data_IF_667366020585
#
_entry.id   IF_667366020585
#
_cell.length_a   1.000
_cell.length_b   1.000
_cell.length_c   1.000
_cell.angle_alpha   90.00
_cell.angle_beta   90.00
_cell.angle_gamma   90.00
#
_symmetry.space_group_name_H-M   'P 1'
#
loop_
_entity.id
_entity.type
_entity.pdbx_description
1 polymer ?
#
# COMPACT_ATOMS: atom_id res chain seq x y z
N UNK A 1 -15.50 7.56 -18.73
CA UNK A 1 -16.56 8.76 -17.90
C UNK A 1 -16.33 8.89 -16.59
N UNK A 2 -14.98 8.77 -16.12
CA UNK A 2 -14.65 9.17 -14.63
C UNK A 2 -13.90 7.78 -14.06
N UNK A 3 -13.60 8.15 -12.83
CA UNK A 3 -13.22 7.33 -12.30
C UNK A 3 -13.48 5.37 -12.32
N UNK A 4 -12.52 4.36 -12.35
CA UNK A 4 -12.87 3.28 -12.71
C UNK A 4 -12.22 2.15 -11.21
N UNK A 5 -13.08 1.15 -10.66
CA UNK A 5 -12.81 0.07 -9.81
C UNK A 5 -12.84 -1.33 -10.24
N UNK A 6 -11.61 -1.70 -10.48
CA UNK A 6 -11.36 -3.18 -10.41
C UNK A 6 -11.32 -4.22 -9.03
N UNK A 7 -12.15 -4.86 -8.27
CA UNK A 7 -11.75 -5.65 -7.53
C UNK A 7 -11.59 -6.97 -7.33
N UNK A 8 -11.08 -7.87 -6.76
CA UNK A 8 -10.74 -9.29 -7.19
C UNK A 8 -9.83 -9.73 -6.43
N UNK A 9 -10.08 -11.07 -5.95
CA UNK A 9 -9.43 -11.68 -5.19
C UNK A 9 -7.46 -12.07 -5.72
N UNK A 10 -6.21 -12.55 -5.00
CA UNK A 10 -5.39 -12.96 -5.60
C UNK A 10 -5.05 -13.56 -6.58
N UNK A 11 -4.41 -13.75 -7.83
CA UNK A 11 -4.85 -14.35 -9.06
C UNK A 11 -6.17 -14.48 -9.75
N UNK A 12 -6.70 -12.95 -9.74
CA UNK A 12 -7.76 -12.78 -10.87
C UNK A 12 -7.57 -11.94 -11.96
N UNK A 13 -6.08 -11.50 -12.15
CA UNK A 13 -5.49 -10.73 -13.60
C UNK A 13 -5.57 -9.31 -13.16
N UNK A 14 -5.92 -8.46 -12.15
CA UNK A 14 -5.97 -7.54 -11.84
C UNK A 14 -4.95 -6.30 -12.42
N UNK A 15 -3.71 -6.75 -11.63
CA UNK A 15 -2.70 -6.60 -12.23
C UNK A 15 -2.24 -6.65 -13.61
N UNK A 16 -2.64 -7.39 -14.05
CA UNK A 16 -2.45 -7.77 -16.04
C UNK A 16 -3.30 -6.57 -16.28
N UNK A 17 -4.81 -6.46 -15.99
CA UNK A 17 -5.88 -4.96 -16.67
C UNK A 17 -5.15 -4.15 -16.60
N UNK A 18 -4.65 -3.47 -15.30
CA UNK A 18 -4.10 -2.32 -15.02
C UNK A 18 -2.84 -1.95 -16.25
N UNK A 19 -1.72 -2.98 -16.15
CA UNK A 19 -1.12 -3.08 -17.50
C UNK A 19 -1.57 -2.92 -18.70
N UNK A 20 -2.11 -3.66 -19.48
CA UNK A 20 -2.97 -3.60 -20.27
C UNK A 20 -3.66 -2.29 -20.39
N UNK A 21 -4.18 -1.85 -19.70
CA UNK A 21 -5.34 -0.46 -19.44
C UNK A 21 -4.09 0.51 -19.90
N UNK A 22 -2.84 0.67 -19.20
CA UNK A 22 -2.21 1.62 -19.33
C UNK A 22 -1.36 1.98 -20.85
N UNK A 23 -1.29 0.51 -21.62
CA UNK A 23 -0.50 0.43 -22.87
C UNK A 23 -2.03 0.79 -23.89
N UNK A 24 -3.16 0.64 -23.39
CA UNK A 24 -4.35 0.80 -24.07
C UNK A 24 -4.32 2.73 -24.31
N UNK A 25 -4.62 2.77 -22.64
CA UNK A 25 -4.71 4.37 -22.73
C UNK A 25 -3.08 5.38 -23.23
N UNK A 26 -1.97 5.00 -23.27
CA UNK A 26 -0.86 5.42 -24.43
C UNK A 26 -0.92 5.43 -25.91
N UNK A 27 -1.44 4.44 -26.37
CA UNK A 27 -2.06 3.91 -27.39
C UNK A 27 -3.14 5.08 -28.03
N UNK A 28 -4.10 5.21 -27.06
CA UNK A 28 -5.43 5.94 -27.69
C UNK A 28 -5.10 7.67 -27.48
N UNK A 29 -4.35 7.75 -26.55
CA UNK A 29 -3.70 9.43 -26.62
C UNK A 29 -2.78 9.76 -27.60
N UNK A 30 -1.87 8.54 -27.90
CA UNK A 30 -0.84 9.00 -29.47
C UNK A 30 -1.67 9.30 -30.78
N UNK A 31 -3.30 8.06 -30.69
CA UNK A 31 -3.67 8.20 -32.20
C UNK A 31 -4.73 9.18 -31.76
N UNK A 32 -5.10 9.90 -30.77
CA UNK A 32 -5.73 11.57 -30.83
C UNK A 32 -4.99 12.45 -30.68
N UNK A 33 -3.44 12.51 -31.53
CA UNK A 33 -2.86 13.28 -31.55
C UNK A 33 -2.53 13.86 -30.17
N UNK A 34 -2.36 13.25 -29.03
CA UNK A 34 -2.18 13.63 -27.78
C UNK A 34 -0.98 13.49 -27.05
N UNK A 35 -0.06 13.63 -26.38
CA UNK A 35 1.12 13.17 -25.76
C UNK A 35 0.85 11.91 -24.90
N UNK A 36 0.60 11.09 -24.24
CA UNK A 36 0.66 10.13 -23.31
C UNK A 36 0.95 10.68 -22.07
N UNK A 37 0.74 10.86 -20.99
CA UNK A 37 1.16 11.33 -19.37
C UNK A 37 -0.23 10.59 -18.50
N UNK A 38 0.89 9.06 -18.27
CA UNK A 38 0.37 8.27 -17.62
C UNK A 38 0.92 7.73 -16.31
N UNK A 39 0.79 7.84 -15.05
CA UNK A 39 1.37 7.34 -14.33
C UNK A 39 0.30 5.69 -13.80
N UNK A 40 0.96 5.21 -14.01
CA UNK A 40 1.55 3.83 -13.39
C UNK A 40 1.80 3.43 -11.60
N UNK A 41 1.35 3.07 -10.97
CA UNK A 41 1.71 3.35 -9.61
C UNK A 41 1.07 2.05 -8.29
N UNK A 42 2.05 1.46 -7.59
CA UNK A 42 1.71 0.50 -7.12
C UNK A 42 2.38 0.71 -5.60
N UNK A 43 1.79 -0.28 -4.66
CA UNK A 43 2.71 0.60 -3.05
C UNK A 43 4.01 -0.10 -2.97
N UNK A 44 4.65 -0.83 -3.44
CA UNK A 44 6.51 -1.07 -3.08
C UNK A 44 6.91 -0.70 -4.29
N UNK A 45 8.23 -0.77 -4.09
CA UNK A 45 9.06 -0.05 -5.45
C UNK A 45 9.26 -1.72 -6.08
N UNK A 46 9.56 -2.85 -5.36
CA UNK A 46 9.85 -4.04 -6.54
C UNK A 46 8.25 -4.29 -7.51
N UNK A 47 6.77 -3.79 -7.20
CA UNK A 47 6.27 -4.24 -7.79
C UNK A 47 6.37 -3.24 -9.22
N UNK A 48 6.25 -2.36 -8.23
CA UNK A 48 6.48 -0.68 -9.53
C UNK A 48 7.29 -1.46 -10.62
N UNK A 49 9.00 -1.70 -10.38
CA UNK A 49 9.68 -2.53 -11.43
C UNK A 49 9.24 -3.68 -12.06
N UNK A 50 8.77 -4.14 -11.14
CA UNK A 50 7.73 -5.41 -11.80
C UNK A 50 6.83 -5.19 -13.40
N UNK A 51 6.19 -4.32 -12.62
CA UNK A 51 4.83 -3.55 -13.85
C UNK A 51 5.42 -2.87 -14.84
N UNK A 52 6.77 -2.11 -14.61
CA UNK A 52 7.48 -1.66 -15.42
C UNK A 52 8.11 -2.35 -16.24
N UNK A 53 8.64 -3.62 -16.23
CA UNK A 53 8.95 -4.55 -17.11
C UNK A 53 7.79 -5.32 -17.61
N UNK A 54 6.64 -5.62 -17.31
CA UNK A 54 5.41 -6.48 -17.81
C UNK A 54 4.77 -5.43 -18.70
N UNK A 55 4.72 -3.56 -18.87
CA UNK A 55 4.88 -2.95 -19.52
C UNK A 55 5.64 -3.29 -20.56
N UNK A 56 7.01 -2.88 -20.32
CA UNK A 56 7.77 -2.61 -21.88
C UNK A 56 8.04 -4.35 -22.22
N UNK A 57 7.59 -5.45 -21.80
CA UNK A 57 7.64 -6.62 -22.56
C UNK A 57 6.10 -6.53 -23.49
N UNK A 58 5.14 -5.59 -22.81
CA UNK A 58 3.83 -5.56 -23.55
C UNK A 58 3.74 -4.75 -24.66
N UNK A 59 4.53 -3.56 -24.79
CA UNK A 59 4.47 -2.36 -25.57
C UNK A 59 6.03 -2.01 -25.85
N UNK A 60 6.72 -2.91 -25.98
CA UNK A 60 8.29 -2.43 -26.11
C UNK A 60 8.84 -0.66 -26.84
N UNK A 61 7.62 -0.38 -27.65
CA UNK A 61 7.96 0.85 -28.48
C UNK A 61 7.46 2.14 -27.37
N UNK A 62 7.13 2.17 -25.94
CA UNK A 62 6.24 2.55 -25.44
C UNK A 62 6.99 3.82 -24.32
N UNK A 63 7.13 4.76 -24.75
CA UNK A 63 8.24 5.25 -23.95
C UNK A 63 8.00 5.64 -22.12
N UNK A 64 8.75 5.12 -21.67
CA UNK A 64 8.95 6.19 -20.11
C UNK A 64 9.45 7.02 -20.08
N UNK A 65 8.96 7.75 -18.68
CA UNK A 65 9.64 9.12 -18.15
C UNK A 65 9.72 8.86 -16.94
N UNK A 66 10.84 9.84 -16.15
CA UNK A 66 10.70 9.74 -14.83
C UNK A 66 10.42 10.72 -14.05
N UNK A 67 10.05 12.09 -15.11
CA UNK A 67 9.86 13.58 -14.80
C UNK A 67 8.25 13.89 -14.92
N UNK A 68 7.79 14.49 -13.69
CA UNK A 68 6.34 14.87 -13.58
C UNK A 68 6.09 15.46 -14.92
N UNK A 69 4.77 15.54 -15.24
CA UNK A 69 4.23 16.25 -16.35
C UNK A 69 4.90 15.87 -18.03
N UNK A 70 6.02 14.96 -17.90
CA UNK A 70 6.25 14.70 -19.15
C UNK A 70 5.69 13.31 -19.77
N UNK A 71 6.00 13.53 -21.50
CA UNK A 71 5.12 12.36 -21.94
C UNK A 71 5.84 11.32 -22.65
N UNK A 72 4.32 10.27 -21.91
CA UNK A 72 5.23 8.96 -21.52
C UNK A 72 4.42 8.38 -20.28
N UNK A 73 4.80 6.98 -19.85
CA UNK A 73 4.46 6.43 -18.44
C UNK A 73 5.59 6.45 -17.48
N UNK A 74 4.97 6.92 -16.88
CA UNK A 74 5.92 7.13 -15.34
C UNK A 74 5.45 6.29 -14.87
N UNK A 75 6.66 4.80 -14.27
CA UNK A 75 6.15 3.73 -13.13
C UNK A 75 6.49 4.04 -11.65
N UNK A 76 6.08 4.31 -10.69
CA UNK A 76 6.72 4.58 -9.87
C UNK A 76 5.76 4.45 -8.44
N UNK A 77 6.18 4.35 -7.14
CA UNK A 77 5.33 4.46 -6.08
C UNK A 77 4.72 6.20 -5.72
N UNK A 78 3.75 6.25 -4.93
CA UNK A 78 3.33 7.56 -4.55
C UNK A 78 4.06 8.37 -3.89
N UNK A 79 5.01 7.61 -2.51
CA UNK A 79 5.75 8.29 -2.20
C UNK A 79 7.15 9.38 -2.94
N UNK A 80 7.25 8.89 -3.80
CA UNK A 80 8.73 9.06 -4.49
C UNK A 80 7.97 10.20 -5.64
N UNK A 81 6.71 10.10 -6.14
CA UNK A 81 6.03 11.57 -6.85
C UNK A 81 5.69 12.30 -6.08
N UNK A 82 5.18 11.82 -4.87
CA UNK A 82 5.14 13.32 -3.73
C UNK A 82 6.38 14.01 -3.45
N UNK A 83 7.13 13.15 -3.08
CA UNK A 83 8.48 13.72 -2.74
C UNK A 83 9.67 14.37 -4.19
N UNK A 84 8.71 14.32 -5.30
CA UNK A 84 9.01 15.02 -7.02
C UNK A 84 8.62 16.23 -6.72
N UNK A 85 7.09 16.20 -6.33
CA UNK A 85 6.29 17.41 -6.08
C UNK A 85 6.59 18.37 -5.16
N UNK A 86 6.99 18.18 -3.86
CA UNK A 86 7.81 18.53 -2.79
C UNK A 86 9.38 19.30 -3.02
N UNK A 87 9.57 18.50 -4.05
CA UNK A 87 11.19 19.60 -4.65
C UNK A 87 11.05 20.30 -5.30
N UNK A 88 9.85 20.40 -6.40
CA UNK A 88 9.42 21.10 -7.51
C UNK A 88 8.73 22.04 -6.47
N UNK A 89 7.60 22.18 -5.50
CA UNK A 89 7.26 23.24 -4.68
C UNK A 89 8.36 24.08 -4.33
N UNK A 90 9.43 23.59 -3.41
CA UNK A 90 10.74 24.19 -2.96
C UNK A 90 10.01 25.26 -1.72
N UNK A 91 10.36 26.53 -1.51
CA UNK A 91 10.23 27.09 -0.62
C UNK A 91 8.67 27.99 -0.40
N UNK A 92 7.54 27.33 -1.89
CA UNK A 92 6.19 27.87 -1.78
C UNK A 92 5.04 26.75 -0.78
N UNK A 93 6.09 25.71 -0.17
CA UNK A 93 5.32 24.74 0.31
C UNK A 93 5.33 25.30 2.01
N UNK A 94 5.63 26.27 2.55
CA UNK A 94 5.86 26.74 4.18
C UNK A 94 4.46 27.26 4.05
N UNK A 95 3.69 28.16 3.28
CA UNK A 95 2.65 28.49 3.74
C UNK A 95 1.68 27.12 3.80
N UNK A 96 1.69 26.09 2.75
CA UNK A 96 0.72 25.29 2.80
C UNK A 96 1.19 24.57 4.01
N UNK A 97 2.49 24.59 4.37
CA UNK A 97 2.24 23.03 5.72
C UNK A 97 1.62 24.03 6.63
N UNK A 98 1.53 25.40 7.19
CA UNK A 98 0.51 25.99 8.11
C UNK A 98 -0.73 25.91 7.71
N UNK A 99 -1.64 25.51 6.99
CA UNK A 99 -2.73 25.73 6.56
C UNK A 99 -3.01 23.84 6.74
N UNK A 100 -2.10 22.90 6.14
CA UNK A 100 -2.53 21.46 6.03
C UNK A 100 -1.89 21.14 7.44
N UNK A 101 -1.04 20.85 7.90
CA UNK A 101 -0.61 20.60 9.52
C UNK A 101 -0.99 21.06 10.77
N UNK A 102 -0.78 22.86 10.24
CA UNK A 102 -1.27 23.22 11.70
C UNK A 102 0.46 24.44 11.73
N UNK A 103 1.19 24.03 11.21
CA UNK A 103 2.60 24.76 11.43
C UNK A 103 3.39 24.91 10.43
N UNK A 104 4.11 25.92 10.06
CA UNK A 104 4.81 25.64 9.14
C UNK A 104 6.10 25.18 8.89
N UNK A 105 6.34 24.61 8.14
CA UNK A 105 7.94 24.16 7.95
C UNK A 105 8.83 24.84 6.49
N UNK A 106 10.23 24.39 7.53
CA UNK A 106 11.14 25.23 6.18
C UNK A 106 11.47 23.38 5.30
N UNK A 107 11.76 22.39 5.96
CA UNK A 107 12.26 21.58 5.42
C UNK A 107 10.76 20.62 5.56
N UNK A 108 10.85 19.90 4.28
CA UNK A 108 9.81 18.53 4.43
C UNK A 108 9.90 17.34 3.64
N UNK A 109 11.29 17.33 3.40
CA UNK A 109 11.57 16.13 2.62
C UNK A 109 12.29 15.24 3.88
N UNK A 110 12.62 15.44 5.04
CA UNK A 110 13.60 14.58 5.80
C UNK A 110 12.82 14.11 7.02
N UNK A 111 12.50 12.59 7.23
CA UNK A 111 11.70 11.80 7.83
C UNK A 111 12.16 11.54 9.37
N UNK A 112 11.02 11.30 10.31
CA UNK A 112 11.55 10.90 11.43
C UNK A 112 12.54 9.85 11.39
N UNK A 113 13.38 9.75 12.41
CA UNK A 113 14.10 8.23 12.39
C UNK A 113 14.14 7.32 13.67
N UNK A 114 12.74 8.14 14.56
CA UNK A 114 12.32 7.46 15.76
C UNK A 114 10.98 7.84 15.64
N UNK A 115 10.05 7.22 16.70
CA UNK A 115 8.88 7.19 17.01
C UNK A 115 8.35 8.20 17.22
N UNK A 116 8.14 8.91 16.73
CA UNK A 116 7.92 10.32 17.31
C UNK A 116 6.56 10.58 18.53
N UNK A 117 5.82 9.74 17.98
CA UNK A 117 4.63 9.17 18.77
C UNK A 117 4.30 8.67 20.38
N UNK A 118 5.69 7.79 20.67
CA UNK A 118 6.16 7.28 21.48
C UNK A 118 6.67 8.24 22.90
N UNK A 119 7.55 9.27 21.63
CA UNK A 119 8.05 10.33 22.94
C UNK A 119 7.27 11.19 23.60
N UNK A 120 6.00 11.68 22.50
CA UNK A 120 4.84 12.37 22.99
C UNK A 120 4.37 11.99 23.65
N UNK A 121 3.77 10.63 24.08
CA UNK A 121 2.97 10.02 24.67
C UNK A 121 3.56 9.55 26.61
N UNK A 122 5.15 9.61 25.78
CA UNK A 122 5.59 9.62 27.52
C UNK A 122 5.92 10.96 27.97
N UNK A 123 5.69 11.94 27.45
CA UNK A 123 5.58 13.71 28.05
C UNK A 123 4.31 13.59 28.31
N UNK A 124 3.19 13.55 27.50
CA UNK A 124 1.59 14.36 28.13
C UNK A 124 0.69 13.02 27.56
N UNK A 125 1.11 11.56 27.69
CA UNK A 125 0.51 10.63 27.71
C UNK A 125 -0.30 10.64 29.27
N UNK A 126 0.17 10.89 30.43
CA UNK A 126 -0.57 11.31 31.59
C UNK A 126 -2.32 11.75 31.65
N UNK A 127 -2.39 12.58 30.67
CA UNK A 127 -3.81 13.13 30.25
C UNK A 127 -4.59 12.09 29.48
N UNK A 128 -4.29 11.30 29.27
CA UNK A 128 -4.93 10.38 27.91
C UNK A 128 -5.24 9.53 29.20
N UNK A 129 -6.58 9.29 28.79
CA UNK A 129 -7.29 7.44 28.86
C UNK A 129 -6.18 6.86 28.51
N UNK A 130 -6.73 5.50 29.64
CA UNK A 130 -5.87 4.33 29.45
C UNK A 130 -6.27 3.52 27.84
N UNK A 131 -7.55 3.42 27.63
CA UNK A 131 -7.69 2.82 26.39
C UNK A 131 -6.93 3.76 25.39
N UNK A 132 -7.04 4.88 25.51
CA UNK A 132 -6.10 5.96 24.20
C UNK A 132 -4.83 5.90 24.19
N UNK A 133 -4.15 5.54 24.96
CA UNK A 133 -2.36 5.70 25.63
C UNK A 133 -2.03 4.73 24.51
N UNK A 134 -2.03 5.22 23.47
CA UNK A 134 -1.12 4.16 22.27
C UNK A 134 -0.86 4.66 21.39
N UNK A 135 0.22 5.11 20.93
CA UNK A 135 1.17 5.59 19.91
C UNK A 135 0.23 4.96 18.31
N UNK A 136 0.29 3.70 18.40
CA UNK A 136 -1.17 3.57 16.96
C UNK A 136 -2.12 4.00 16.97
N UNK A 137 -3.11 4.17 18.04
CA UNK A 137 -4.38 4.96 18.05
C UNK A 137 -3.92 6.74 17.81
N UNK A 138 -2.93 7.32 17.77
CA UNK A 138 -2.81 8.55 17.98
C UNK A 138 -2.46 9.13 16.62
N UNK A 139 -1.26 8.30 16.29
CA UNK A 139 -1.42 8.09 14.54
C UNK A 139 -2.19 8.03 13.57
N UNK A 140 -2.88 6.79 14.09
CA UNK A 140 -3.99 6.51 13.23
C UNK A 140 -5.39 7.35 13.43
N UNK A 141 -5.18 8.36 14.46
CA UNK A 141 -6.56 9.31 14.56
C UNK A 141 -5.70 10.70 13.61
N UNK A 142 -4.32 11.01 13.92
CA UNK A 142 -3.95 12.13 13.13
C UNK A 142 -3.92 11.94 11.83
N UNK A 143 -3.68 10.15 10.75
CA UNK A 143 -3.30 10.21 9.96
C UNK A 143 -5.02 9.33 8.91
N UNK A 144 -5.79 9.48 9.84
CA UNK A 144 -7.38 9.36 9.53
C UNK A 144 -8.10 9.97 8.83
N UNK A 145 -8.17 11.31 10.51
CA UNK A 145 -9.08 12.21 10.78
C UNK A 145 -8.50 13.62 10.64
N UNK A 146 -7.58 13.86 11.12
CA UNK A 146 -6.84 15.42 11.38
C UNK A 146 -6.15 15.93 10.59
N UNK A 147 -5.36 14.74 9.56
CA UNK A 147 -4.19 15.28 8.46
C UNK A 147 -5.03 15.48 7.06
N UNK A 148 -6.12 14.08 7.20
CA UNK A 148 -7.30 14.82 5.72
C UNK A 148 -8.18 15.71 5.84
N UNK A 149 -8.53 16.13 7.04
CA UNK A 149 -9.53 17.16 6.91
C UNK A 149 -8.65 18.43 7.47
N UNK A 150 -7.62 18.34 7.04
CA UNK A 150 -7.05 19.73 7.51
C UNK A 150 -7.71 20.56 8.50
N UNK A 151 -7.24 19.73 9.73
CA UNK A 151 -7.62 19.95 11.14
C UNK A 151 -6.35 21.12 11.59
N UNK A 152 -6.67 21.86 11.70
CA UNK A 152 -5.72 23.11 12.18
C UNK A 152 -5.73 23.42 13.62
N UNK A 153 -7.39 23.22 14.32
CA UNK A 153 -7.17 23.82 15.98
C UNK A 153 -7.87 22.94 16.72
N UNK A 154 -8.26 23.00 18.11
CA UNK A 154 -8.67 22.20 18.92
C UNK A 154 -10.20 22.25 18.69
N UNK A 155 -10.96 23.64 18.42
CA UNK A 155 -12.44 24.24 18.03
C UNK A 155 -12.44 22.86 16.92
N UNK A 156 -11.91 23.35 15.58
CA UNK A 156 -11.97 22.28 14.05
C UNK A 156 -12.51 21.11 14.82
N UNK A 157 -11.29 20.05 15.59
CA UNK A 157 -11.15 19.08 16.20
C UNK A 157 -12.44 18.18 16.83
N UNK A 158 -13.18 19.58 17.61
CA UNK A 158 -13.89 19.11 18.57
C UNK A 158 -15.78 18.69 17.90
N UNK A 159 -15.66 19.42 16.57
CA UNK A 159 -16.78 19.75 15.43
C UNK A 159 -16.93 18.01 14.63
N UNK A 160 -15.33 18.27 14.20
CA UNK A 160 -15.42 17.18 12.96
C UNK A 160 -16.28 15.37 13.26
N UNK A 161 -16.63 15.07 12.12
CA UNK A 161 -16.60 13.98 11.52
C UNK A 161 -15.23 12.80 12.06
N UNK A 162 -15.33 11.72 12.43
CA UNK A 162 -14.47 10.39 12.82
C UNK A 162 -14.66 9.33 11.97
N UNK A 163 -14.64 9.61 10.66
CA UNK A 163 -15.11 8.35 9.86
C UNK A 163 -14.01 7.28 10.47
N UNK A 164 -14.35 5.83 10.06
CA UNK A 164 -13.74 4.60 10.03
C UNK A 164 -12.85 4.29 11.68
N UNK A 165 -13.31 5.20 12.47
CA UNK A 165 -12.74 4.96 13.85
C UNK A 165 -13.86 4.29 14.63
N UNK A 166 -13.53 3.27 15.20
CA UNK A 166 -14.32 2.33 15.95
C UNK A 166 -14.78 2.67 17.75
N UNK A 167 -13.60 3.93 17.89
CA UNK A 167 -14.11 4.56 19.42
C UNK A 167 -14.30 5.97 19.36
N UNK A 168 -15.78 6.02 20.01
CA UNK A 168 -16.53 6.96 20.28
C UNK A 168 -15.20 7.82 21.30
N UNK A 169 -15.14 9.46 20.64
CA UNK A 169 -15.04 10.82 21.87
C UNK A 169 -15.67 11.72 22.37
N UNK A 170 -15.60 11.92 23.32
CA UNK A 170 -16.65 12.62 23.93
C UNK A 170 -15.56 14.10 23.75
N UNK A 171 -15.76 15.48 24.46
CA UNK A 171 -15.46 16.35 24.07
C UNK A 171 -13.96 16.98 25.35
N UNK A 172 -14.16 15.92 26.27
CA UNK A 172 -12.68 15.50 27.48
C UNK A 172 -11.90 14.96 26.55
N UNK A 173 -12.03 13.56 26.08
CA UNK A 173 -11.31 13.32 25.79
C UNK A 173 -10.66 13.29 24.00
N UNK A 174 -11.40 13.91 23.47
CA UNK A 174 -11.13 14.74 21.94
C UNK A 174 -9.88 15.71 22.69
N UNK A 175 -10.14 16.57 23.24
CA UNK A 175 -9.31 17.63 24.14
C UNK A 175 -7.83 16.59 24.27
N UNK A 176 -7.92 15.87 25.18
CA UNK A 176 -6.96 15.04 25.48
C UNK A 176 -6.14 14.80 24.06
N UNK A 177 -6.32 13.96 23.61
CA UNK A 177 -6.03 13.54 22.41
C UNK A 177 -5.18 14.73 21.56
N UNK A 178 -6.55 15.92 21.21
CA UNK A 178 -5.67 16.95 20.41
C UNK A 178 -4.50 17.39 21.07
N UNK A 179 -4.45 17.37 22.90
CA UNK A 179 -2.65 17.89 23.35
C UNK A 179 -1.74 17.08 22.67
N UNK A 180 -1.99 15.87 22.54
CA UNK A 180 -1.03 15.24 22.47
C UNK A 180 -0.25 15.08 20.88
N UNK A 181 -1.55 15.34 19.77
CA UNK A 181 -1.12 16.13 18.26
C UNK A 181 -1.02 16.94 18.29
N UNK A 182 -0.62 18.40 19.14
CA UNK A 182 -0.02 19.46 19.26
C UNK A 182 1.36 18.81 19.39
N UNK A 183 1.42 18.21 20.36
CA UNK A 183 2.95 18.06 21.21
C UNK A 183 3.68 17.47 19.85
N UNK A 184 3.10 16.52 18.78
CA UNK A 184 3.51 15.35 18.11
C UNK A 184 4.29 16.83 16.90
N UNK A 185 2.85 17.82 16.48
CA UNK A 185 3.46 18.92 15.60
C UNK A 185 4.52 19.48 15.97
N UNK A 186 4.66 19.89 17.39
CA UNK A 186 6.01 21.37 17.66
C UNK A 186 7.07 20.48 17.49
N UNK A 187 6.76 18.93 18.11
CA UNK A 187 8.14 17.99 18.25
C UNK A 187 8.74 17.68 17.10
N UNK A 188 7.90 17.92 15.84
CA UNK A 188 8.11 17.56 14.43
C UNK A 188 8.83 18.70 13.50
N UNK A 189 8.08 19.69 14.18
CA UNK A 189 8.63 21.05 13.90
C UNK A 189 10.27 21.27 14.33
N UNK A 190 10.81 20.92 15.79
CA UNK A 190 12.00 21.39 16.62
C UNK A 190 12.70 20.50 15.82
N UNK A 191 12.17 19.03 15.63
CA UNK A 191 13.20 18.22 14.97
C UNK A 191 13.30 18.51 13.36
N UNK A 192 12.39 19.57 12.88
CA UNK A 192 12.64 19.39 11.47
C UNK A 192 12.10 18.30 10.33
N UNK A 193 11.61 17.73 10.98
CA UNK A 193 11.27 16.22 10.03
C UNK A 193 9.30 16.75 9.84
N UNK A 194 9.12 15.52 8.35
CA UNK A 194 8.40 15.57 8.17
C UNK A 194 7.80 14.05 7.74
N UNK A 195 6.52 13.72 8.57
CA UNK A 195 6.25 11.85 8.30
C UNK A 195 5.67 12.03 6.87
N UNK A 196 5.55 10.35 6.26
CA UNK A 196 4.90 10.41 4.94
C UNK A 196 3.63 10.42 4.61
N UNK A 197 2.97 10.62 5.58
CA UNK A 197 1.46 11.15 5.31
C UNK A 197 1.24 12.26 5.04
N UNK A 198 2.28 13.35 6.04
CA UNK A 198 2.20 14.70 5.67
C UNK A 198 2.97 15.06 4.53
N UNK A 199 3.75 14.52 3.84
CA UNK A 199 4.45 14.52 2.69
C UNK A 199 3.24 14.26 1.61
N UNK A 200 2.73 13.50 1.95
CA UNK A 200 1.58 13.12 0.81
C UNK A 200 0.41 14.07 0.84
N UNK A 201 -0.23 14.65 1.90
CA UNK A 201 -1.02 15.85 2.03
C UNK A 201 -0.63 16.76 1.43
N UNK A 202 0.63 17.69 1.78
CA UNK A 202 1.36 18.65 1.42
C UNK A 202 1.64 18.57 -0.25
N UNK A 203 2.04 17.63 -0.16
CA UNK A 203 1.76 17.79 -2.26
C UNK A 203 0.53 17.38 -2.80
N UNK A 204 -0.26 16.50 -1.92
CA UNK A 204 -1.52 17.60 -2.61
C UNK A 204 -2.26 18.53 -2.96
N UNK A 205 -1.92 19.42 -1.37
CA UNK A 205 -2.61 20.67 -1.10
C UNK A 205 -1.74 21.50 -1.95
N UNK A 206 -0.27 21.35 -2.46
CA UNK A 206 0.21 22.10 -3.64
C UNK A 206 -0.04 21.91 -4.72
N UNK A 207 -0.77 20.72 -5.28
CA UNK A 207 -1.29 20.67 -6.50
C UNK A 207 -2.57 21.36 -6.60
N UNK A 208 -3.18 21.45 -5.82
CA UNK A 208 -4.47 21.56 -5.86
C UNK A 208 -4.21 22.90 -5.83
N UNK A 209 -3.49 24.33 -5.22
CA UNK A 209 -3.01 25.48 -5.39
C UNK A 209 -2.47 25.45 -6.42
N UNK A 210 -1.47 24.79 -7.27
CA UNK A 210 -1.35 25.23 -8.27
C UNK A 210 -2.50 24.94 -9.80
N UNK A 211 -3.60 23.93 -9.83
CA UNK A 211 -4.29 23.57 -10.33
C UNK A 211 -5.62 24.63 -10.33
N UNK A 212 -5.78 26.14 -9.13
CA UNK A 212 -6.47 26.91 -8.89
C UNK A 212 -5.79 27.92 -9.52
N UNK A 213 -4.55 28.39 -9.85
CA UNK A 213 -3.66 29.03 -10.80
C UNK A 213 -3.87 28.74 -12.25
N UNK A 214 -4.43 27.77 -12.58
CA UNK A 214 -4.22 27.26 -13.84
C UNK A 214 -3.35 26.96 -14.63
N UNK A 215 -2.48 25.97 -13.73
CA UNK A 215 -1.71 25.00 -13.60
C UNK A 215 -1.94 23.59 -14.28
N UNK A 216 -2.05 23.16 -15.35
CA UNK A 216 -2.24 21.52 -15.72
C UNK A 216 -1.73 20.71 -15.03
N UNK A 217 -2.90 19.66 -14.35
CA UNK A 217 -2.07 18.55 -13.18
C UNK A 217 -1.29 17.49 -14.08
N UNK A 218 0.06 16.96 -13.73
CA UNK A 218 0.97 16.43 -13.97
C UNK A 218 0.81 14.85 -14.59
N UNK A 219 -0.78 14.52 -14.66
CA UNK A 219 -0.94 13.55 -15.58
C UNK A 219 -2.58 13.59 -16.36
N UNK A 220 -2.39 12.67 -16.94
CA UNK A 220 -3.83 12.35 -17.67
C UNK A 220 -4.68 11.75 -17.34
N UNK A 221 -3.89 10.21 -17.15
CA UNK A 221 -4.19 9.10 -16.50
C UNK A 221 -3.50 8.61 -15.24
N UNK A 222 -4.09 7.70 -14.32
CA UNK A 222 -3.27 7.65 -12.89
C UNK A 222 -3.95 6.07 -12.86
N UNK A 223 -3.17 5.31 -12.86
CA UNK A 223 -3.64 3.73 -12.39
C UNK A 223 -2.98 3.24 -11.62
N UNK A 224 -3.37 2.49 -10.92
CA UNK A 224 -2.83 1.89 -9.33
C UNK A 224 -3.61 0.38 -9.45
N UNK A 225 -2.45 -0.35 -9.04
CA UNK A 225 -2.60 -1.35 -8.51
C UNK A 225 -2.25 -1.65 -7.16
N UNK A 226 -3.13 -2.53 -6.34
CA UNK A 226 -3.09 -2.84 -5.21
C UNK A 226 -3.32 -1.71 -3.88
N UNK A 227 -4.71 -0.85 -4.49
CA UNK A 227 -5.30 -0.27 -3.70
C UNK A 227 -5.77 -0.13 -2.40
N UNK A 228 -5.81 -1.31 -2.26
CA UNK A 228 -6.52 -1.25 -1.15
C UNK A 228 -5.78 -1.55 0.29
N UNK A 229 -4.40 -0.85 0.18
CA UNK A 229 -3.39 -0.45 1.40
C UNK A 229 -2.93 0.95 0.93
N UNK A 230 -3.70 1.95 0.38
CA UNK A 230 -3.48 3.51 0.49
C UNK A 230 -4.39 4.30 1.71
N UNK A 231 -3.47 4.86 2.06
CA UNK A 231 -3.97 5.93 3.56
C UNK A 231 -5.17 6.82 2.68
N UNK A 232 -5.79 8.06 2.91
CA UNK A 232 -6.11 8.74 2.78
C UNK A 232 -5.49 10.17 2.13
N UNK A 233 -4.14 10.23 2.83
CA UNK A 233 -3.04 10.86 2.19
C UNK A 233 -2.82 10.89 0.79
N UNK A 234 -2.69 9.26 0.48
CA UNK A 234 -2.33 8.88 -0.89
C UNK A 234 -3.92 9.03 -1.57
N UNK A 235 -5.07 8.86 -1.06
CA UNK A 235 -6.26 8.93 -2.51
C UNK A 235 -6.57 10.58 -2.42
N UNK A 236 -5.76 11.29 -1.46
CA UNK A 236 -6.05 12.79 -1.79
C UNK A 236 -4.50 13.35 -2.87
N UNK A 237 -3.40 12.44 -2.84
CA UNK A 237 -2.45 12.77 -3.85
C UNK A 237 -3.25 12.05 -5.25
N UNK A 238 -3.64 11.34 -5.35
CA UNK A 238 -4.00 10.83 -6.67
C UNK A 238 -5.03 11.59 -6.91
N UNK A 239 -6.52 11.67 -6.07
CA UNK A 239 -7.28 12.83 -7.02
C UNK A 239 -6.56 14.41 -7.64
N UNK A 240 -5.64 14.29 -6.48
CA UNK A 240 -4.77 15.88 -7.08
C UNK A 240 -3.76 15.80 -7.99
N UNK A 241 -2.92 14.40 -9.00
CA UNK A 241 -2.41 14.05 -9.41
C UNK A 241 -3.35 13.95 -11.23
N UNK A 242 -4.53 13.97 -11.33
CA UNK A 242 -4.88 14.05 -12.61
C UNK A 242 -6.66 14.56 -12.36
N UNK A 243 -6.50 15.11 -13.60
CA UNK A 243 -8.06 16.61 -14.12
C UNK A 243 -9.06 15.30 -13.84
N UNK A 244 -10.28 15.60 -12.87
CA UNK A 244 -11.34 14.87 -13.12
C UNK A 244 -12.19 15.24 -14.47
N UNK A 245 -11.83 13.41 -15.02
CA UNK A 245 -12.22 13.65 -16.38
C UNK A 245 -12.57 12.03 -17.14
N UNK A 246 -12.98 11.72 -17.96
CA UNK A 246 -12.85 10.19 -18.60
C UNK A 246 -11.62 9.72 -18.50
N UNK A 247 -11.51 8.54 -17.67
CA UNK A 247 -10.61 7.62 -17.44
C UNK A 247 -9.22 7.96 -16.78
N UNK A 248 -9.69 9.13 -15.85
CA UNK A 248 -8.79 10.25 -15.61
C UNK A 248 -8.11 8.89 -14.07
N UNK A 249 -8.75 8.09 -13.33
CA UNK A 249 -8.72 7.20 -12.39
C UNK A 249 -8.87 5.79 -12.47
N UNK A 250 -7.77 4.64 -12.32
CA UNK A 250 -8.20 3.52 -12.65
C UNK A 250 -7.10 2.78 -11.07
N UNK A 251 -8.41 2.06 -10.30
CA UNK A 251 -8.09 1.39 -9.37
C UNK A 251 -8.16 -0.20 -9.01
N UNK A 252 -7.44 -1.15 -9.15
CA UNK A 252 -6.97 -2.11 -8.56
C UNK A 252 -6.63 -2.78 -7.29
N UNK A 253 -7.77 -3.40 -6.44
CA UNK A 253 -8.07 -3.55 -5.54
C UNK A 253 -8.31 -5.30 -4.83
N UNK A 254 -7.70 -5.48 -3.75
CA UNK A 254 -8.10 -6.75 -3.58
C UNK A 254 -8.44 -6.99 -1.86
N UNK A 255 -9.86 -6.59 -1.38
CA UNK A 255 -10.51 -6.03 -0.17
C UNK A 255 -9.84 -7.16 1.01
N UNK A 256 -9.53 -8.43 0.76
CA UNK A 256 -9.13 -9.45 1.33
C UNK A 256 -7.31 -9.10 1.78
N UNK A 257 -6.83 -8.38 0.81
CA UNK A 257 -5.74 -8.53 1.31
C UNK A 257 -5.23 -7.88 2.31
N UNK A 258 -5.97 -6.41 2.57
CA UNK A 258 -5.67 -5.63 2.92
C UNK A 258 -5.17 -5.97 4.44
N UNK A 259 -3.75 -5.09 4.62
CA UNK A 259 -2.96 -5.59 5.93
C UNK A 259 -3.15 -4.37 6.90
N UNK A 260 -3.02 -2.99 6.42
CA UNK A 260 -2.84 -2.10 7.08
C UNK A 260 -4.74 -1.49 7.72
N UNK A 261 -5.35 -2.76 8.18
CA UNK A 261 -6.44 -2.30 9.13
C UNK A 261 -7.70 -1.53 8.80
N UNK A 262 -7.20 0.11 7.78
CA UNK A 262 -7.73 0.87 7.58
C UNK A 262 -8.82 1.15 6.94
N UNK A 263 -10.36 1.27 7.39
CA UNK A 263 -11.80 1.53 6.37
C UNK A 263 -12.05 2.68 5.65
N UNK A 264 -12.02 2.92 4.49
CA UNK A 264 -11.24 3.89 3.64
C UNK A 264 -12.50 3.67 2.99
N UNK A 265 -13.69 4.85 2.35
CA UNK A 265 -14.34 4.72 1.49
C UNK A 265 -13.93 5.86 0.24
N UNK A 266 -13.91 5.62 -0.73
CA UNK A 266 -13.37 6.31 -2.16
C UNK A 266 -14.03 7.98 -2.08
N UNK A 267 -15.18 7.77 -2.39
CA UNK A 267 -16.00 8.99 -2.25
C UNK A 267 -16.21 10.05 -1.05
N UNK A 268 -15.40 9.40 -0.16
CA UNK A 268 -15.07 10.70 0.67
C UNK A 268 -13.73 11.63 0.42
N UNK A 269 -12.99 10.95 -0.78
CA UNK A 269 -11.90 11.27 -0.96
C UNK A 269 -11.64 12.03 -2.71
N UNK A 270 -13.11 12.31 -3.03
CA UNK A 270 -13.58 12.68 -4.33
C UNK A 270 -13.28 12.07 -5.34
N UNK A 271 -13.27 10.37 -5.00
CA UNK A 271 -13.35 9.63 -6.41
C UNK A 271 -14.68 8.54 -6.40
N UNK A 272 -15.41 8.82 -7.12
CA UNK A 272 -16.57 8.57 -7.49
C UNK A 272 -16.54 7.13 -8.40
N UNK A 273 -16.11 6.30 -7.96
CA UNK A 273 -16.67 5.00 -8.63
C UNK A 273 -18.36 3.86 -9.23
N UNK A 274 -18.86 4.43 -8.16
CA UNK A 274 -20.50 4.20 -8.47
C UNK A 274 -20.41 3.74 -10.09
N UNK A 275 -21.31 2.59 -10.26
CA UNK A 275 -21.37 2.33 -11.82
C UNK A 275 -20.13 1.91 -12.30
N UNK A 276 -19.22 2.14 -12.36
CA UNK A 276 -17.91 2.23 -12.52
C UNK A 276 -17.11 1.18 -11.96
N UNK A 277 -17.69 0.09 -11.28
CA UNK A 277 -16.61 -1.12 -10.76
C UNK A 277 -17.04 -2.20 -11.02
N UNK A 278 -16.25 -2.66 -11.21
CA UNK A 278 -16.55 -4.63 -11.76
C UNK A 278 -15.51 -5.57 -10.84
N UNK A 279 -15.80 -6.61 -11.10
CA UNK A 279 -15.81 -7.83 -10.00
C UNK A 279 -14.60 -8.44 -10.80
N UNK A 280 -13.91 -8.97 -10.68
CA UNK A 280 -12.80 -9.93 -10.96
C UNK A 280 -13.31 -11.23 -10.46
N UNK A 281 -14.01 -12.56 -10.69
CA UNK A 281 -14.32 -13.93 -9.83
C UNK A 281 -13.34 -15.06 -9.79
N UNK A 282 -12.97 -14.87 -11.42
CA UNK A 282 -11.48 -16.24 -11.26
C UNK A 282 -10.54 -16.01 -11.02
N UNK A 283 -10.22 -17.25 -9.96
CA UNK A 283 -8.75 -17.26 -10.15
C UNK A 283 -7.53 -18.06 -10.68
N UNK A 284 -6.66 -17.36 -11.49
CA UNK A 284 -6.29 -17.79 -12.40
C UNK A 284 -4.48 -18.87 -11.98
N UNK A 285 -4.58 -18.04 -11.02
CA UNK A 285 -2.61 -18.50 -10.05
C UNK A 285 -2.97 -19.69 -9.16
N UNK A 286 -3.90 -19.48 -8.34
CA UNK A 286 -3.97 -20.38 -7.20
C UNK A 286 -5.03 -21.57 -7.59
N UNK A 287 -4.58 -22.34 -6.86
CA UNK A 287 -5.46 -24.21 -7.23
C UNK A 287 -6.81 -23.65 -6.63
N UNK A 288 -7.52 -24.52 -6.47
CA UNK A 288 -9.59 -24.87 -5.98
C UNK A 288 -8.89 -24.98 -4.55
N UNK A 289 -7.90 -26.18 -4.32
CA UNK A 289 -7.72 -26.42 -2.68
C UNK A 289 -6.97 -25.37 -1.82
N UNK A 290 -6.32 -24.84 -2.26
CA UNK A 290 -5.51 -23.68 -1.96
C UNK A 290 -6.43 -22.34 -1.74
N UNK A 291 -7.57 -22.22 -2.67
CA UNK A 291 -8.30 -20.72 -2.10
C UNK A 291 -9.16 -21.29 -1.55
N UNK A 292 -9.39 -22.75 -1.11
CA UNK A 292 -10.99 -23.04 -0.53
C UNK A 292 -10.36 -22.94 0.93
N UNK A 293 -8.81 -23.59 0.98
CA UNK A 293 -8.31 -23.27 2.67
C UNK A 293 -8.30 -22.14 3.18
N UNK A 294 -7.71 -20.95 1.87
CA UNK A 294 -7.31 -19.86 2.38
C UNK A 294 -8.92 -19.21 2.72
N UNK A 295 -9.57 -19.05 2.29
CA UNK A 295 -10.95 -18.55 2.47
C UNK A 295 -11.72 -19.06 3.56
N UNK A 296 -11.72 -20.25 3.91
CA UNK A 296 -11.51 -21.28 5.38
C UNK A 296 -11.50 -20.20 6.36
N UNK A 297 -10.02 -19.80 6.70
CA UNK A 297 -9.21 -18.66 7.54
C UNK A 297 -10.27 -17.76 7.32
N UNK A 298 -10.78 -16.81 6.42
CA UNK A 298 -11.37 -15.69 6.22
C UNK A 298 -12.88 -15.54 6.52
N UNK A 299 -13.45 -16.55 6.50
CA UNK A 299 -15.21 -16.68 6.65
C UNK A 299 -15.32 -16.49 7.84
N UNK A 300 -14.20 -16.51 9.37
CA UNK A 300 -14.49 -15.40 10.38
C UNK A 300 -14.96 -13.87 10.17
N UNK A 301 -14.33 -13.43 9.30
CA UNK A 301 -14.33 -11.92 9.33
C UNK A 301 -15.13 -11.13 8.12
N UNK A 302 -16.09 -10.09 8.83
CA UNK A 302 -16.50 -9.19 7.74
C UNK A 302 -15.62 -8.08 7.13
N UNK A 303 -15.39 -8.71 5.67
CA UNK A 303 -14.44 -7.43 4.89
C UNK A 303 -15.90 -6.92 4.04
N UNK A 304 -15.32 -5.50 3.65
CA UNK A 304 -16.02 -4.38 2.94
C UNK A 304 -14.96 -3.70 1.94
N UNK A 305 -15.62 -3.46 0.88
CA UNK A 305 -14.82 -2.86 -0.21
C UNK A 305 -14.49 -2.04 -0.03
N UNK A 306 -14.29 -0.86 -1.12
CA UNK A 306 -13.77 0.51 -0.79
C UNK A 306 -14.22 1.42 -1.15
N UNK A 307 -16.10 1.12 -1.28
CA UNK A 307 -16.86 1.75 -1.29
C UNK A 307 -17.82 1.62 -0.46
N UNK A 308 -17.36 0.91 0.90
CA UNK A 308 -18.26 0.66 1.84
C UNK A 308 -19.04 -0.69 1.82
N UNK A 309 -19.30 -1.51 0.77
CA UNK A 309 -20.28 -2.58 0.56
C UNK A 309 -19.44 -3.84 0.96
N UNK A 310 -20.81 -4.86 1.63
CA UNK A 310 -20.37 -6.38 1.86
C UNK A 310 -19.39 -6.76 0.84
N UNK A 311 -18.50 -7.30 1.15
CA UNK A 311 -17.63 -8.29 0.26
C UNK A 311 -18.02 -9.86 0.47
N UNK A 312 -18.84 -10.30 -0.90
CA UNK A 312 -18.96 -11.80 -0.93
C UNK A 312 -17.55 -12.71 -1.37
N UNK A 313 -17.52 -13.56 -0.68
CA UNK A 313 -16.46 -14.54 -1.13
C UNK A 313 -16.97 -15.32 -1.98
N UNK A 314 -16.84 -15.24 -3.24
CA UNK A 314 -17.07 -15.31 -4.56
C UNK A 314 -16.51 -15.86 -5.56
N UNK A 315 -15.11 -16.75 -5.30
CA UNK A 315 -14.50 -16.98 -6.20
C UNK A 315 -13.93 -18.76 -6.57
N UNK A 316 -13.85 -18.63 -7.58
CA UNK A 316 -13.77 -20.00 -8.57
C UNK A 316 -12.16 -20.29 -9.35
N UNK A 317 -11.46 -20.52 -9.09
CA UNK A 317 -10.36 -21.49 -9.69
C UNK A 317 -10.65 -22.55 -10.59
N UNK A 318 -9.92 -22.39 -11.88
CA UNK A 318 -10.30 -23.82 -12.72
C UNK A 318 -8.98 -24.81 -12.67
N UNK A 319 -8.05 -24.35 -11.97
CA UNK A 319 -6.59 -24.99 -11.23
C UNK A 319 -7.05 -26.23 -10.58
N UNK A 320 -6.51 -27.16 -10.17
CA UNK A 320 -6.71 -28.41 -9.29
C UNK A 320 -5.49 -28.80 -8.68
N UNK A 321 -4.85 -29.13 -7.56
CA UNK A 321 -3.62 -29.32 -7.32
C UNK A 321 -4.06 -30.20 -6.26
N UNK A 322 -2.51 -30.83 -5.26
CA UNK A 322 -2.83 -30.92 -3.87
C UNK A 322 -3.56 -30.32 -2.80
N UNK A 323 -4.08 -30.77 -1.78
CA UNK A 323 -4.73 -30.50 -0.54
C UNK A 323 -3.65 -29.35 0.06
N UNK A 324 -3.62 -28.32 1.08
CA UNK A 324 -2.56 -27.92 1.69
C UNK A 324 -2.19 -28.45 2.64
N UNK A 325 -1.19 -29.06 3.22
CA UNK A 325 -0.67 -29.75 4.32
C UNK A 325 -0.90 -28.58 5.46
N UNK A 326 -1.41 -29.12 6.97
CA UNK A 326 -1.04 -28.74 8.36
C UNK A 326 -0.39 -29.60 8.87
N UNK A 327 0.99 -28.77 9.20
CA UNK A 327 1.62 -30.04 10.03
C UNK A 327 1.81 -29.22 11.68
N UNK A 328 1.47 -30.11 12.73
CA UNK A 328 1.88 -30.12 14.24
C UNK A 328 2.98 -29.98 14.49
N UNK A 329 3.25 -29.27 15.65
CA UNK A 329 4.73 -29.35 15.82
C UNK A 329 4.92 -28.99 17.56
N UNK A 330 5.71 -29.88 17.95
CA UNK A 330 5.61 -29.58 19.90
C UNK A 330 6.18 -28.71 20.23
N UNK A 331 7.53 -28.54 19.28
CA UNK A 331 8.13 -27.00 20.05
C UNK A 331 8.74 -26.32 18.80
N UNK A 332 9.41 -25.17 18.76
CA UNK A 332 10.24 -24.73 17.64
C UNK A 332 11.20 -25.58 17.26
N UNK A 333 12.15 -26.20 17.72
CA UNK A 333 13.19 -27.71 17.20
C UNK A 333 12.00 -28.64 16.47
N UNK A 334 11.03 -28.98 16.75
CA UNK A 334 10.30 -30.09 15.60
C UNK A 334 9.55 -28.96 14.33
N UNK A 335 9.14 -27.92 14.63
CA UNK A 335 8.51 -27.13 13.83
C UNK A 335 9.87 -26.96 12.47
N UNK A 336 10.98 -26.47 13.02
CA UNK A 336 11.98 -26.56 12.33
C UNK A 336 12.97 -28.02 11.73
N UNK A 337 12.72 -28.90 12.13
CA UNK A 337 12.61 -30.56 11.53
C UNK A 337 11.81 -30.72 10.52
N UNK A 338 10.92 -30.63 11.18
CA UNK A 338 9.65 -30.64 10.01
C UNK A 338 9.39 -30.26 8.57
N UNK A 339 9.85 -28.45 8.70
CA UNK A 339 10.17 -27.51 7.85
C UNK A 339 11.57 -27.82 6.89
N UNK A 340 12.71 -28.11 7.89
CA UNK A 340 13.71 -28.89 6.59
C UNK A 340 13.53 -30.23 6.14
N UNK A 341 12.88 -31.23 6.30
CA UNK A 341 12.24 -32.27 6.01
C UNK A 341 11.71 -31.84 4.48
N UNK A 342 10.76 -31.06 4.52
CA UNK A 342 9.76 -30.83 3.60
C UNK A 342 10.36 -29.71 2.26
N UNK A 343 11.48 -29.11 3.22
CA UNK A 343 12.40 -28.38 1.68
C UNK A 343 12.98 -29.15 1.08
N UNK A 344 13.47 -29.94 1.82
CA UNK A 344 14.76 -31.00 1.38
C UNK A 344 13.72 -31.98 0.81
N UNK A 345 12.35 -32.19 0.49
CA UNK A 345 11.65 -33.24 -0.39
C UNK A 345 11.38 -32.85 -1.13
N UNK A 346 10.56 -31.15 -1.58
CA UNK A 346 10.14 -30.19 -2.51
C UNK A 346 11.49 -30.06 -3.31
N UNK A 347 12.87 -29.77 -2.71
CA UNK A 347 14.31 -29.43 -3.57
C UNK A 347 14.15 -30.72 -4.44
N UNK A 348 14.37 -32.02 -3.84
CA UNK A 348 14.34 -33.44 -4.70
C UNK A 348 13.81 -33.32 -6.03
N UNK A 349 12.29 -33.02 -5.71
CA UNK A 349 11.09 -33.30 -6.49
C UNK A 349 11.60 -32.14 -7.55
N UNK A 350 11.89 -31.00 -7.61
CA UNK A 350 12.15 -29.91 -8.41
C UNK A 350 13.15 -30.60 -9.18
N UNK A 351 14.52 -30.78 -8.73
CA UNK A 351 15.17 -31.47 -9.29
C UNK A 351 14.61 -32.62 -10.31
N UNK A 352 14.62 -33.43 -9.84
CA UNK A 352 13.78 -34.95 -10.56
C UNK A 352 13.07 -34.78 -11.51
N UNK A 353 12.51 -33.78 -11.56
CA UNK A 353 11.26 -32.94 -12.71
C UNK A 353 11.96 -31.80 -13.59
N UNK A 354 13.30 -31.64 -13.15
CA UNK A 354 13.85 -30.62 -14.34
C UNK A 354 13.55 -29.30 -14.11
N UNK A 355 13.12 -28.64 -13.04
CA UNK A 355 12.69 -27.36 -12.49
C UNK A 355 14.06 -26.97 -11.54
N UNK A 356 14.81 -26.20 -12.36
CA UNK A 356 15.91 -26.01 -11.39
C UNK A 356 15.62 -24.03 -11.16
N UNK A 357 15.09 -23.99 -10.13
CA UNK A 357 14.43 -23.02 -9.58
C UNK A 357 14.03 -22.79 -8.27
N UNK A 358 14.82 -22.98 -7.18
CA UNK A 358 14.83 -23.26 -5.54
C UNK A 358 14.39 -21.83 -5.26
N UNK A 359 14.18 -20.78 -5.67
CA UNK A 359 13.96 -19.18 -5.07
C UNK A 359 12.54 -19.16 -5.28
N UNK A 360 11.61 -20.45 -6.02
CA UNK A 360 10.27 -20.44 -6.05
C UNK A 360 9.78 -20.85 -4.99
N UNK A 361 10.97 -21.89 -4.02
CA UNK A 361 9.92 -21.95 -2.70
C UNK A 361 10.49 -20.95 -1.53
N UNK A 362 8.91 -20.74 -0.92
CA UNK A 362 9.14 -19.61 0.20
C UNK A 362 8.68 -20.08 1.54
N UNK A 363 9.51 -19.69 2.95
CA UNK A 363 9.01 -19.90 4.14
C UNK A 363 8.58 -18.66 4.52
N UNK A 364 7.59 -18.62 4.44
CA UNK A 364 6.74 -16.97 5.28
C UNK A 364 6.42 -16.99 6.88
N UNK A 365 6.99 -15.97 7.46
CA UNK A 365 7.21 -15.71 8.23
C UNK A 365 6.40 -14.16 8.95
N UNK A 366 5.90 -14.20 10.42
CA UNK A 366 5.54 -13.46 10.79
C UNK A 366 6.16 -12.18 11.16
N UNK A 367 7.32 -11.78 11.21
CA UNK A 367 8.15 -11.13 11.91
C UNK A 367 9.64 -10.84 11.22
N UNK A 368 11.02 -10.15 11.20
CA UNK A 368 12.32 -10.36 10.98
C UNK A 368 12.96 -11.02 12.20
N UNK A 369 12.76 -11.02 13.08
CA UNK A 369 13.25 -11.87 14.44
C UNK A 369 12.55 -13.31 13.85
N UNK A 370 11.79 -13.85 13.80
CA UNK A 370 11.06 -15.09 13.39
C UNK A 370 11.94 -15.28 11.90
N UNK A 371 11.93 -14.20 10.72
CA UNK A 371 13.55 -14.96 9.66
C UNK A 371 14.49 -15.30 10.08
N UNK A 372 15.12 -14.51 11.06
CA UNK A 372 16.40 -14.78 11.30
C UNK A 372 16.51 -16.22 12.22
N UNK A 373 15.93 -16.25 12.69
CA UNK A 373 15.36 -17.67 14.03
C UNK A 373 15.53 -19.00 13.00
N UNK A 374 14.39 -18.52 12.10
CA UNK A 374 14.46 -19.53 11.10
C UNK A 374 15.55 -20.35 9.82
N UNK A 375 16.04 -19.13 9.52
CA UNK A 375 17.36 -19.17 8.69
C UNK A 375 18.77 -20.00 9.52
N UNK A 376 18.65 -19.77 10.55
CA UNK A 376 19.78 -20.28 11.16
C UNK A 376 19.34 -21.65 11.83
N UNK A 377 17.83 -21.56 12.43
CA UNK A 377 17.55 -23.21 12.50
C UNK A 377 17.26 -24.08 11.55
N UNK A 378 17.55 -23.78 10.19
CA UNK A 378 17.33 -24.33 8.72
C UNK A 378 18.96 -24.97 8.77
N UNK A 379 19.65 -23.65 8.23
CA UNK A 379 21.21 -23.77 8.01
C UNK A 379 21.56 -24.77 9.55
N UNK A 380 21.56 -25.16 10.52
CA UNK A 380 21.87 -26.09 11.61
C UNK A 380 21.12 -27.04 11.21
N UNK A 381 20.47 -27.66 9.99
CA UNK A 381 19.79 -29.06 9.52
C UNK A 381 19.91 -29.17 8.27
N UNK A 382 21.12 -28.25 7.50
CA UNK A 382 21.77 -28.18 6.14
C UNK A 382 21.30 -28.14 5.39
N UNK A 383 20.21 -27.29 5.45
CA UNK A 383 19.24 -26.87 4.64
C UNK A 383 19.17 -25.16 4.44
N UNK A 384 20.38 -25.15 3.33
CA UNK A 384 20.27 -23.52 3.06
C UNK A 384 19.21 -22.93 2.07
N UNK A 385 19.08 -21.65 3.28
CA UNK A 385 18.17 -20.85 2.44
C UNK A 385 18.73 -19.28 2.71
N UNK A 386 17.96 -18.83 1.86
CA UNK A 386 18.48 -17.04 1.75
C UNK A 386 17.30 -16.15 2.48
N UNK A 387 17.53 -15.30 3.71
CA UNK A 387 16.92 -14.21 3.95
C UNK A 387 17.15 -13.25 2.98
N UNK A 388 15.40 -12.84 2.97
CA UNK A 388 15.08 -11.58 1.85
C UNK A 388 14.85 -10.81 2.35
N UNK A 389 15.12 -9.59 2.75
CA UNK A 389 14.34 -8.05 3.22
C UNK A 389 13.79 -6.50 2.20
N UNK A 390 14.90 -6.01 1.49
CA UNK A 390 14.74 -5.25 0.93
C UNK A 390 15.09 -5.07 -0.32
N UNK A 391 16.01 -6.37 -0.59
CA UNK A 391 16.41 -6.71 -1.64
C UNK A 391 15.62 -7.33 -2.83
N UNK A 392 16.11 -7.76 -3.84
CA UNK A 392 15.22 -8.40 -5.11
C UNK A 392 15.44 -10.32 -4.43
N UNK A 393 14.65 -10.95 -4.78
CA UNK A 393 14.57 -11.98 -4.50
C UNK A 393 15.85 -12.64 -5.85
N UNK A 394 16.96 -13.31 -4.37
CA UNK A 394 17.96 -13.93 -5.63
C UNK A 394 17.78 -15.27 -6.20
N UNK A 395 18.29 -15.33 -6.99
CA UNK A 395 18.36 -16.94 -7.52
C UNK A 395 19.24 -17.95 -6.80
N UNK A 396 19.01 -19.62 -6.87
CA UNK A 396 19.22 -20.62 -5.99
C UNK A 396 19.57 -21.09 -5.06
N UNK A 397 18.75 -20.70 -4.58
CA UNK A 397 18.12 -21.38 -2.38
C UNK A 397 16.40 -20.78 -2.89
N UNK A 398 15.90 -21.44 -2.08
CA UNK A 398 14.73 -21.19 -1.42
C UNK A 398 14.63 -19.92 -0.11
N UNK A 399 13.66 -18.90 -0.39
CA UNK A 399 13.76 -17.44 0.48
C UNK A 399 12.64 -17.89 1.56
N UNK A 400 13.61 -16.77 2.69
CA UNK A 400 12.47 -16.55 3.60
C UNK A 400 12.64 -15.53 3.81
N UNK A 401 11.19 -15.42 4.08
CA UNK A 401 11.09 -13.56 4.17
C UNK A 401 9.88 -12.98 4.93
N UNK A 402 9.61 -12.17 5.22
CA UNK A 402 8.11 -11.67 6.31
C UNK A 402 6.87 -11.78 5.05
N UNK A 403 5.93 -12.34 5.85
CA UNK A 403 4.52 -12.21 5.37
C UNK A 403 4.24 -10.55 4.26
N UNK A 404 4.80 -9.71 5.32
CA UNK A 404 4.77 -8.37 4.79
C UNK A 404 5.33 -7.91 3.08
N UNK A 405 6.90 -8.80 3.84
CA UNK A 405 7.40 -8.72 2.29
C UNK A 405 7.20 -9.28 1.27
N UNK A 406 6.25 -10.68 1.07
CA UNK A 406 5.82 -11.67 0.36
C UNK A 406 5.15 -10.98 -0.38
N UNK A 407 4.24 -9.67 0.13
CA UNK A 407 2.21 -9.51 -0.74
C UNK A 407 3.46 -9.09 -2.10
N UNK A 408 2.40 -9.29 -3.02
CA UNK A 408 2.58 -8.92 -4.87
C UNK A 408 4.08 -10.23 -4.88
N UNK A 409 4.21 -11.05 -4.13
CA UNK A 409 5.12 -11.97 -4.76
C UNK A 409 4.35 -12.58 -5.06
N UNK A 410 5.14 -14.17 -5.95
CA UNK A 410 4.40 -15.31 -5.97
C UNK A 410 5.53 -16.49 -6.09
N UNK A 411 4.86 -17.91 -5.47
CA UNK A 411 6.02 -18.83 -5.42
C UNK A 411 5.32 -20.42 -5.67
N UNK A 412 5.88 -20.71 -5.83
CA UNK A 412 4.98 -22.52 -6.40
C UNK A 412 5.00 -23.07 -5.15
N UNK A 413 5.54 -22.92 -4.16
CA UNK A 413 5.78 -24.05 -2.89
C UNK A 413 6.30 -22.84 -1.35
#
# INVERSE_FOLDING_TARGET
NGPMRISGGAGTGKTVIAVHRAVELAKRDAAGGREPQILLTTYTRNLADDLRRQVAQLEPRLSFTERLGESGVMVSGLDRVARMILQRAGTEIAPIAQEVIGQPRKQVLTYPRANVWQEVLSLVGGGLPEGLRSADFLESEYEMVVLPQRVATLQQYLRIRRPGRGVALDRRKRAAVWRAIEGYRDRTADLGVTSFSEQLALAAAWLDQEAARGVLRPFRHVLVDEAQDLSPAHLQLLRALVEPGPDDLFLAEDSHQRIYGKKITLSHYGIQVRGRSRRLTRNYRTTRQNLDAAFGILDQGAYEDMEGQAEEHRYVSPRSGPDPLLLHAVDRADELGKAAELLTLWLGQDRDSGLDAPESIAVLVRDRYQRDAVVNGLAQRHVEVRAVDREAVGRGRPVVMTMHRAKGLEFRK
#
